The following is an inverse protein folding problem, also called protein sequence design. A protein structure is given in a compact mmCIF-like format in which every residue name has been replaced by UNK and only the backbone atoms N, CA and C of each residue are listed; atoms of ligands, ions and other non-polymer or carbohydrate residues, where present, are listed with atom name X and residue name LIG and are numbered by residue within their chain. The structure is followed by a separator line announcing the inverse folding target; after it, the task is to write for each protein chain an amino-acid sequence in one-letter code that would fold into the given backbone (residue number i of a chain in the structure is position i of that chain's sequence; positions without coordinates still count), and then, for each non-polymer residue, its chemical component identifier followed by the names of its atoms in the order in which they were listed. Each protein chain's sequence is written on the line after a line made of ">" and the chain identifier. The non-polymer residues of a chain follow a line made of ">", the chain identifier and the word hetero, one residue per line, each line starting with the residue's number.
data_IF_587130366871
#
_entry.id   IF_587130366871
#
_cell.length_a   1.000
_cell.length_b   1.000
_cell.length_c   1.000
_cell.angle_alpha   90.00
_cell.angle_beta   90.00
_cell.angle_gamma   90.00
#
_symmetry.space_group_name_H-M   'P 1'
#
loop_
_entity.id
_entity.type
_entity.pdbx_description
1 polymer ?
#
# COMPACT_ATOMS: atom_id res chain seq x y z
N UNK A 1 -4.51 7.30 15.35
CA UNK A 1 -3.50 6.06 14.01
C UNK A 1 -4.02 6.48 13.38
N UNK A 2 -3.14 6.73 11.95
CA UNK A 2 -3.52 6.98 10.73
C UNK A 2 -3.29 5.54 9.37
N UNK A 3 -4.57 5.99 8.75
CA UNK A 3 -4.56 4.85 8.40
C UNK A 3 -4.88 5.09 6.43
N UNK A 4 -4.38 4.34 5.85
CA UNK A 4 -4.04 4.35 4.43
C UNK A 4 -4.29 3.11 3.43
N UNK A 5 -5.07 3.11 2.55
CA UNK A 5 -5.17 2.36 1.46
C UNK A 5 -4.76 2.99 0.33
N UNK A 6 -3.68 2.22 -0.41
CA UNK A 6 -2.13 2.47 -2.04
C UNK A 6 -2.89 1.74 -3.10
N UNK A 7 -2.87 1.76 -3.88
CA UNK A 7 -3.26 1.47 -4.96
C UNK A 7 -2.45 1.77 -6.32
N UNK A 8 -2.25 0.63 -6.90
CA UNK A 8 -1.19 0.77 -8.29
C UNK A 8 -1.77 -0.05 -9.01
N UNK A 9 -1.27 0.03 -10.41
CA UNK A 9 -1.65 -1.35 -11.43
C UNK A 9 -0.63 -1.95 -11.44
N UNK A 10 0.56 -1.52 -11.00
CA UNK A 10 2.14 -2.05 -11.24
C UNK A 10 2.62 -2.64 -10.03
N UNK A 11 2.60 -3.85 -9.73
CA UNK A 11 3.57 -4.64 -8.14
C UNK A 11 4.42 -3.39 -8.06
N UNK A 12 5.56 -3.34 -8.75
CA UNK A 12 6.69 -2.91 -8.56
C UNK A 12 6.24 -1.11 -8.50
N UNK A 13 6.04 -0.85 -9.12
CA UNK A 13 5.48 0.62 -8.58
C UNK A 13 4.97 0.45 -7.11
N UNK A 14 3.46 -0.72 -7.04
CA UNK A 14 3.24 -0.38 -5.30
C UNK A 14 4.76 -0.74 -3.85
N UNK A 15 5.29 -1.63 -4.60
CA UNK A 15 6.32 -1.32 -4.03
C UNK A 15 7.29 -0.74 -3.32
N UNK A 16 7.12 0.39 -4.70
CA UNK A 16 8.38 1.58 -4.23
C UNK A 16 7.54 2.20 -3.27
N UNK A 17 5.94 2.87 -3.81
CA UNK A 17 5.12 3.60 -2.81
C UNK A 17 5.14 3.55 -1.51
N UNK A 18 5.00 1.51 -1.23
CA UNK A 18 5.20 1.19 0.25
C UNK A 18 6.07 1.68 0.85
N UNK A 19 7.48 1.27 0.13
CA UNK A 19 8.85 1.45 0.70
C UNK A 19 9.07 2.84 1.13
N UNK A 20 8.54 3.94 0.22
CA UNK A 20 8.74 5.48 0.69
C UNK A 20 8.21 5.41 1.39
N UNK A 21 6.45 4.79 1.99
CA UNK A 21 5.86 5.32 2.98
C UNK A 21 6.31 4.93 4.54
N UNK A 22 6.84 3.42 4.19
CA UNK A 22 7.83 2.54 4.86
C UNK A 22 9.14 4.04 6.10
N UNK A 23 9.54 4.45 5.05
CA UNK A 23 10.64 5.28 5.75
C UNK A 23 9.80 6.61 6.02
N UNK A 24 8.46 6.91 5.88
CA UNK A 24 8.36 8.02 6.86
C UNK A 24 7.55 7.79 7.76
N UNK A 25 7.51 6.33 8.22
CA UNK A 25 7.22 5.89 9.57
C UNK A 25 5.71 5.03 9.19
N UNK A 26 4.60 4.51 8.10
CA UNK A 26 4.02 3.86 8.34
C UNK A 26 4.41 2.30 8.15
N UNK A 27 3.73 1.50 8.49
CA UNK A 27 3.37 0.16 8.65
C UNK A 27 2.68 -0.78 8.08
N UNK A 28 3.07 -1.35 6.67
CA UNK A 28 1.90 -2.11 5.80
C UNK A 28 1.24 -3.61 7.10
N UNK A 29 0.03 -2.96 6.79
CA UNK A 29 -0.74 -4.18 7.42
C UNK A 29 -1.60 -5.33 6.59
N UNK A 30 -0.75 -6.76 7.00
CA UNK A 30 -1.43 -7.74 6.05
C UNK A 30 -0.38 -7.52 4.81
N UNK A 31 -1.46 -9.03 3.43
CA UNK A 31 -0.45 -8.80 2.75
C UNK A 31 -0.94 -7.92 1.39
N UNK A 32 -0.47 -7.72 0.46
CA UNK A 32 -1.24 -7.30 -0.74
C UNK A 32 -2.71 -7.70 -1.34
N UNK A 33 -3.20 -7.35 -1.51
CA UNK A 33 -4.56 -7.75 -1.92
C UNK A 33 -4.61 -7.46 -3.71
N UNK A 34 -5.14 -8.00 -4.76
CA UNK A 34 -5.32 -7.69 -5.66
C UNK A 34 -6.95 -7.86 -6.34
N UNK A 35 -6.89 -6.97 -7.40
CA UNK A 35 -8.03 -7.74 -7.73
C UNK A 35 -8.43 -6.74 -8.67
N UNK A 36 -8.91 -7.08 -9.67
CA UNK A 36 -9.15 -6.87 -11.23
C UNK A 36 -10.15 -7.95 -12.44
N UNK A 37 -9.82 -7.77 -13.60
CA UNK A 37 -10.36 -8.82 -14.48
C UNK A 37 -10.07 -8.14 -15.67
N UNK A 38 -10.72 -8.84 -16.77
CA UNK A 38 -10.38 -8.52 -18.41
C UNK A 38 -8.75 -7.61 -18.57
N UNK A 39 -7.85 -8.55 -18.17
CA UNK A 39 -6.69 -8.00 -18.03
C UNK A 39 -5.77 -6.63 -17.67
N UNK A 40 -7.33 -6.16 -16.68
CA UNK A 40 -6.41 -5.18 -15.18
C UNK A 40 -6.57 -5.58 -14.02
N UNK A 41 -5.73 -5.62 -13.47
CA UNK A 41 -4.92 -6.08 -12.17
C UNK A 41 -4.91 -4.65 -11.44
N UNK A 42 -5.06 -4.65 -10.12
CA UNK A 42 -4.98 -3.64 -9.58
C UNK A 42 -4.48 -4.25 -8.31
N UNK A 43 -3.27 -3.56 -7.39
CA UNK A 43 -2.88 -4.01 -6.30
C UNK A 43 -3.03 -3.29 -5.19
N UNK A 44 -3.46 -3.69 -3.87
CA UNK A 44 -3.53 -3.02 -3.14
C UNK A 44 -2.88 -3.29 -1.75
N UNK A 45 -2.52 -2.03 -0.52
CA UNK A 45 -1.64 -2.42 0.32
C UNK A 45 -2.36 -1.31 1.35
N UNK A 46 -3.12 -2.07 2.71
CA UNK A 46 -3.45 -1.09 3.82
C UNK A 46 -2.12 -0.68 4.53
N UNK A 47 -1.83 0.46 4.38
CA UNK A 47 -0.80 1.48 5.95
C UNK A 47 -1.24 1.70 7.03
N UNK A 48 -0.80 2.06 7.83
CA UNK A 48 -0.77 2.31 9.26
C UNK A 48 0.09 3.05 10.11
N UNK A 49 -0.21 3.80 10.49
CA UNK A 49 1.19 5.40 10.69
C UNK A 49 0.14 5.37 12.28
N UNK A 50 1.35 5.33 13.55
CA UNK A 50 0.56 5.99 14.61
C UNK A 50 0.78 7.64 14.84
N UNK A 51 -0.19 8.10 14.89
CA UNK A 51 -0.60 9.19 15.35
C UNK A 51 0.61 9.75 15.92
N UNK A 52 1.53 10.60 15.39
CA UNK A 52 2.56 11.44 15.83
C UNK A 52 1.81 12.89 16.99
N UNK A 53 2.98 12.65 18.02
CA UNK A 53 2.70 13.70 19.01
C UNK A 53 3.25 15.06 18.67
#
# INVERSE_FOLDING_TARGET
>A
MKYKIMRSGDMKALEKKVRKHIEKGWAPLGGVSVCGGYGHAHFHQAMAKEASQ
#
